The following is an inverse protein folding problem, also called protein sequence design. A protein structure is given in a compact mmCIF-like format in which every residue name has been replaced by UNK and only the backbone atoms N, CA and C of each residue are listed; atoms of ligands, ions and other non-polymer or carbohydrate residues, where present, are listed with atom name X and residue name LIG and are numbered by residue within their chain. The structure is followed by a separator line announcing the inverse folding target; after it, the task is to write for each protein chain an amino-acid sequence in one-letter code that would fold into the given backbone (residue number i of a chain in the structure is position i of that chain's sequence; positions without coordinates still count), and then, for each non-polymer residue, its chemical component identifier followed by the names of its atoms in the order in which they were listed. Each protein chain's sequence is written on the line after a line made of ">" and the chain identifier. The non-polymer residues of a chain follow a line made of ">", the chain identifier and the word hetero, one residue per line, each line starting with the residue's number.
data_IF_558388833540
#
_entry.id   IF_558388833540
#
_cell.length_a   1.000
_cell.length_b   1.000
_cell.length_c   1.000
_cell.angle_alpha   90.00
_cell.angle_beta   90.00
_cell.angle_gamma   90.00
#
_symmetry.space_group_name_H-M   'P 1'
#
loop_
_entity.id
_entity.type
_entity.pdbx_description
1 polymer ?
#
# COMPACT_ATOMS: atom_id res chain seq x y z
N UNK A 1 25.50 -2.20 -25.78
CA UNK A 1 25.60 -3.75 -25.33
C UNK A 1 25.83 -4.77 -26.84
N UNK A 2 26.31 -5.72 -26.37
CA UNK A 2 25.55 -7.05 -27.15
C UNK A 2 24.75 -7.36 -26.92
N UNK A 3 23.58 -7.30 -27.87
CA UNK A 3 21.90 -7.62 -27.72
C UNK A 3 21.72 -8.78 -28.78
N UNK A 4 22.54 -9.99 -28.92
CA UNK A 4 22.34 -10.51 -30.58
C UNK A 4 20.79 -11.60 -30.60
N UNK A 5 20.34 -11.82 -29.36
CA UNK A 5 19.12 -12.28 -29.33
C UNK A 5 17.85 -11.17 -29.52
N UNK A 6 17.86 -9.87 -28.71
CA UNK A 6 17.10 -9.08 -29.05
C UNK A 6 17.06 -8.66 -30.46
N UNK A 7 18.32 -8.18 -30.60
CA UNK A 7 18.54 -7.74 -32.11
C UNK A 7 17.70 -8.59 -33.21
N UNK A 8 17.73 -9.83 -33.01
CA UNK A 8 17.26 -10.63 -33.98
C UNK A 8 15.51 -10.96 -33.58
N UNK A 9 15.22 -10.70 -32.55
CA UNK A 9 13.90 -10.67 -32.29
C UNK A 9 13.36 -9.40 -33.11
N UNK A 10 13.89 -8.50 -33.22
CA UNK A 10 13.74 -7.29 -33.79
C UNK A 10 13.59 -7.05 -35.29
N UNK A 11 14.84 -7.77 -35.73
CA UNK A 11 14.37 -8.03 -36.80
C UNK A 11 13.58 -9.11 -37.92
N UNK A 12 13.08 -10.06 -36.90
CA UNK A 12 11.96 -11.01 -37.22
C UNK A 12 10.49 -10.06 -36.76
N UNK A 13 10.40 -9.54 -35.93
CA UNK A 13 9.38 -9.11 -35.61
C UNK A 13 9.01 -7.49 -35.91
N UNK A 14 7.45 -7.35 -35.44
CA UNK A 14 6.84 -6.22 -35.61
C UNK A 14 7.01 -5.08 -34.03
N UNK A 15 7.98 -4.50 -33.98
CA UNK A 15 8.16 -3.05 -32.99
C UNK A 15 6.92 -2.19 -33.29
N UNK A 16 6.40 -1.83 -31.63
CA UNK A 16 5.91 -0.56 -31.89
C UNK A 16 5.36 -0.04 -30.22
N UNK A 17 5.12 1.13 -30.08
CA UNK A 17 4.70 1.77 -28.68
C UNK A 17 3.58 1.87 -27.94
N UNK A 18 3.53 1.55 -26.82
CA UNK A 18 2.35 1.61 -25.77
C UNK A 18 2.73 2.64 -24.90
N UNK A 19 1.73 3.15 -24.44
CA UNK A 19 1.17 3.88 -23.40
C UNK A 19 1.10 2.51 -22.15
N UNK A 20 1.60 2.65 -21.26
CA UNK A 20 1.33 1.44 -20.02
C UNK A 20 0.59 2.88 -19.03
N UNK A 21 0.77 3.78 -19.11
CA UNK A 21 0.17 4.71 -18.32
C UNK A 21 -1.32 5.81 -18.89
N UNK A 22 -2.34 5.18 -18.38
CA UNK A 22 -3.32 5.77 -19.06
C UNK A 22 -3.65 7.02 -18.43
N UNK A 23 -3.63 8.12 -19.28
CA UNK A 23 -4.68 9.55 -18.99
C UNK A 23 -5.44 9.66 -17.45
N UNK A 24 -4.79 10.50 -16.71
CA UNK A 24 -5.58 10.59 -15.33
C UNK A 24 -5.27 9.40 -14.15
N UNK A 25 -4.46 8.77 -14.75
CA UNK A 25 -3.60 7.82 -13.60
C UNK A 25 -2.38 7.96 -12.99
N UNK A 26 -1.90 8.25 -11.49
CA UNK A 26 -1.08 8.51 -11.51
C UNK A 26 0.36 7.32 -12.05
N UNK A 27 1.51 7.85 -12.34
CA UNK A 27 2.85 6.77 -13.01
C UNK A 27 2.75 6.17 -11.82
N UNK A 28 2.77 4.62 -11.45
CA UNK A 28 2.78 3.87 -10.66
C UNK A 28 3.00 2.58 -11.09
N UNK A 29 3.63 1.77 -10.51
CA UNK A 29 4.48 0.45 -11.27
C UNK A 29 2.89 -0.85 -11.62
N UNK A 30 2.02 -0.62 -10.88
CA UNK A 30 1.02 -1.32 -10.39
C UNK A 30 -0.05 -1.16 -11.95
N UNK A 31 -0.22 -0.09 -11.91
CA UNK A 31 -1.10 0.88 -13.05
C UNK A 31 -0.11 0.47 -14.32
N UNK A 32 1.01 0.30 -14.52
CA UNK A 32 1.77 0.01 -15.98
C UNK A 32 1.65 -1.32 -16.21
N UNK A 33 2.06 -2.24 -15.08
CA UNK A 33 1.80 -3.78 -15.44
C UNK A 33 0.39 -4.25 -15.49
N UNK A 34 -0.50 -3.94 -14.67
CA UNK A 34 -2.30 -3.66 -15.19
C UNK A 34 -2.11 -3.71 -16.46
N UNK A 35 -2.10 -2.42 -16.82
CA UNK A 35 -2.21 -2.21 -18.54
C UNK A 35 -1.31 -3.01 -19.49
N UNK A 36 -0.13 -3.56 -19.32
CA UNK A 36 0.92 -4.24 -19.89
C UNK A 36 -0.21 -5.56 -19.85
N UNK A 37 -0.46 -6.22 -18.40
CA UNK A 37 -1.23 -7.43 -18.88
C UNK A 37 -2.60 -7.20 -19.48
N UNK A 38 -2.87 -6.20 -20.05
CA UNK A 38 -4.06 -6.18 -20.58
C UNK A 38 -5.76 -6.06 -19.75
N UNK A 39 -5.60 -4.96 -18.85
CA UNK A 39 -6.34 -5.14 -17.85
C UNK A 39 -6.76 -4.06 -18.36
N UNK A 40 -8.17 -3.35 -18.38
CA UNK A 40 -8.78 -2.14 -18.26
C UNK A 40 -8.86 -1.27 -17.16
N UNK A 41 -7.83 -0.50 -17.22
CA UNK A 41 -7.66 0.16 -15.56
C UNK A 41 -8.73 1.17 -15.29
N UNK A 42 -9.29 2.31 -16.09
CA UNK A 42 -10.58 2.70 -15.65
C UNK A 42 -12.08 1.74 -15.15
N UNK A 43 -11.72 0.22 -15.19
CA UNK A 43 -12.98 -0.80 -14.44
C UNK A 43 -12.15 -1.00 -13.59
N UNK A 44 -11.31 -1.32 -13.48
CA UNK A 44 -10.43 -2.31 -12.57
C UNK A 44 -10.02 -1.80 -11.52
N UNK A 45 -9.11 -0.30 -11.59
CA UNK A 45 -8.10 -0.02 -10.93
C UNK A 45 -8.79 0.36 -9.24
N UNK A 46 -8.49 0.05 -8.69
CA UNK A 46 -8.76 0.13 -7.11
C UNK A 46 -8.25 0.67 -5.87
N UNK A 47 -6.68 0.75 -6.89
CA UNK A 47 -5.81 1.22 -5.42
C UNK A 47 -4.73 -0.02 -4.88
N UNK A 48 -3.54 0.40 -4.43
CA UNK A 48 -2.94 -0.01 -3.90
C UNK A 48 -2.97 -1.12 -2.87
N UNK A 49 -3.79 -0.94 -2.39
CA UNK A 49 -4.05 -1.82 -1.25
C UNK A 49 -4.25 -2.74 -0.98
N UNK A 50 -5.47 -2.82 -2.06
CA UNK A 50 -5.98 -4.30 -2.62
C UNK A 50 -5.57 -5.30 -3.52
N UNK A 51 -4.24 -4.73 -3.82
CA UNK A 51 -3.56 -5.35 -4.30
C UNK A 51 -2.31 -6.05 -3.60
N UNK A 52 -1.73 -5.74 -2.71
CA UNK A 52 -1.10 -5.83 -1.44
C UNK A 52 -2.33 -6.84 -0.69
N UNK A 53 -3.61 -6.67 -0.73
CA UNK A 53 -4.22 -7.79 0.20
C UNK A 53 -3.77 -9.00 -0.66
N UNK A 54 -3.68 -8.87 -1.46
CA UNK A 54 -4.40 -9.97 -2.32
C UNK A 54 -2.83 -10.72 -2.64
N UNK A 55 -1.58 -10.18 -2.08
CA UNK A 55 -0.53 -10.32 -2.42
C UNK A 55 0.16 -11.32 -1.00
N UNK A 56 -0.67 -10.65 0.29
CA UNK A 56 -0.09 -11.32 1.65
C UNK A 56 -1.53 -12.13 1.74
N UNK A 57 -2.32 -12.97 0.82
CA UNK A 57 -3.04 -13.96 0.87
C UNK A 57 -4.69 -13.37 1.54
N UNK A 58 -4.73 -12.05 2.19
CA UNK A 58 -5.88 -11.74 2.58
C UNK A 58 -7.00 -11.13 1.44
N UNK A 59 -8.19 -12.23 1.32
CA UNK A 59 -9.25 -12.35 1.13
C UNK A 59 -10.39 -10.92 1.38
N UNK A 60 -10.65 -9.75 0.81
CA UNK A 60 -11.32 -8.68 1.39
C UNK A 60 -13.07 -9.18 1.13
N UNK A 61 -13.59 -9.60 1.98
CA UNK A 61 -14.81 -9.42 2.17
C UNK A 61 -16.02 -8.21 1.12
N UNK A 62 -17.36 -8.66 1.00
CA UNK A 62 -17.77 -7.24 0.47
C UNK A 62 -18.38 -6.19 1.83
N UNK A 63 -17.70 -5.30 1.04
CA UNK A 63 -17.81 -3.85 2.06
C UNK A 63 -16.44 -3.73 2.97
N UNK A 64 -15.75 -4.52 2.45
CA UNK A 64 -14.34 -4.01 3.40
C UNK A 64 -13.18 -2.92 1.83
N UNK A 65 -13.14 -2.34 3.00
CA UNK A 65 -12.39 -1.03 2.44
C UNK A 65 -10.70 -1.69 2.84
N UNK A 66 -9.40 -1.52 1.71
CA UNK A 66 -8.31 -1.91 2.25
C UNK A 66 -7.44 -0.88 1.72
N UNK A 67 -6.36 -0.04 2.72
CA UNK A 67 -5.51 0.56 2.43
C UNK A 67 -3.83 -0.21 2.85
N UNK A 68 -2.64 0.66 2.08
CA UNK A 68 -1.60 0.36 2.45
C UNK A 68 -1.37 1.21 3.62
N UNK A 69 -0.58 0.78 4.63
CA UNK A 69 -0.39 1.28 5.82
C UNK A 69 1.05 1.03 5.85
N UNK A 70 2.19 2.42 6.19
CA UNK A 70 2.66 2.63 6.34
C UNK A 70 3.11 2.53 7.64
N UNK A 71 4.39 2.19 8.59
CA UNK A 71 4.69 2.49 10.23
C UNK A 71 5.89 3.30 9.46
N UNK A 72 6.21 4.69 9.69
CA UNK A 72 6.76 5.92 9.73
C UNK A 72 7.54 6.31 10.70
N UNK A 73 8.09 6.99 10.83
CA UNK A 73 9.03 7.49 12.20
C UNK A 73 8.14 9.15 11.73
N UNK A 74 7.72 9.63 12.76
CA UNK A 74 7.56 10.98 13.03
C UNK A 74 8.35 11.91 13.88
N UNK A 75 8.77 12.78 14.07
CA UNK A 75 9.71 13.64 15.23
C UNK A 75 9.21 15.07 15.22
N UNK A 76 8.67 15.06 16.53
CA UNK A 76 7.37 16.23 16.52
C UNK A 76 6.36 16.14 15.94
N UNK A 77 6.27 17.57 14.98
CA UNK A 77 5.02 17.58 14.17
C UNK A 77 5.47 17.01 12.22
N UNK A 78 6.93 16.65 12.42
CA UNK A 78 7.47 16.52 11.09
C UNK A 78 7.86 14.70 10.44
N UNK A 79 6.69 14.60 9.64
CA UNK A 79 7.32 12.86 9.02
C UNK A 79 8.48 12.92 8.58
N UNK A 80 9.82 12.47 9.58
CA UNK A 80 11.11 12.32 9.13
C UNK A 80 11.39 11.16 8.15
N UNK A 81 10.23 10.11 8.45
CA UNK A 81 11.06 8.69 7.47
C UNK A 81 9.70 7.90 7.14
N UNK A 82 9.35 8.15 5.92
CA UNK A 82 8.31 7.13 5.38
C UNK A 82 8.65 5.50 5.43
N UNK A 83 9.17 4.86 5.86
CA UNK A 83 9.94 3.62 6.18
C UNK A 83 10.50 3.55 7.48
N UNK A 84 10.58 4.57 8.29
CA UNK A 84 11.12 3.96 9.48
C UNK A 84 12.60 3.32 9.66
N UNK A 85 13.64 4.18 8.90
CA UNK A 85 14.79 3.84 8.42
C UNK A 85 14.62 2.60 8.16
N UNK A 86 14.06 1.91 6.83
CA UNK A 86 14.37 0.41 6.79
C UNK A 86 13.70 -0.95 7.52
N UNK A 87 12.49 -0.24 8.61
CA UNK A 87 12.39 -1.42 10.23
C UNK A 87 12.36 -2.76 9.24
N UNK A 88 12.89 -3.77 10.18
CA UNK A 88 12.86 -5.18 9.48
C UNK A 88 11.41 -5.57 9.85
N UNK A 89 11.20 -6.91 8.79
CA UNK A 89 9.84 -7.13 8.93
C UNK A 89 9.35 -7.70 10.26
N UNK A 90 10.46 -8.59 11.35
CA UNK A 90 10.23 -9.43 12.81
C UNK A 90 10.08 -8.27 13.59
N UNK A 91 10.68 -6.87 13.16
CA UNK A 91 10.45 -5.70 14.56
C UNK A 91 8.83 -5.12 13.91
N UNK A 92 8.52 -4.97 12.69
CA UNK A 92 7.32 -4.29 12.21
C UNK A 92 6.50 -5.13 12.76
N UNK A 93 6.48 -6.47 12.62
CA UNK A 93 5.08 -7.53 13.12
C UNK A 93 4.90 -7.03 14.70
N UNK A 94 5.53 -7.38 15.17
CA UNK A 94 5.62 -7.06 16.84
C UNK A 94 4.85 -5.38 16.62
N UNK A 95 5.00 -4.63 16.36
CA UNK A 95 4.33 -3.68 16.32
C UNK A 95 2.84 -3.37 15.59
N UNK A 96 3.04 -4.45 14.97
CA UNK A 96 1.42 -4.32 14.03
C UNK A 96 0.44 -5.44 14.84
N UNK A 97 1.30 -6.58 15.56
CA UNK A 97 0.45 -6.55 16.75
C UNK A 97 -0.35 -6.27 17.72
N UNK A 98 0.57 -5.73 18.50
CA UNK A 98 0.69 -4.75 19.21
C UNK A 98 -0.46 -3.76 19.16
N UNK A 99 -0.30 -2.52 17.75
CA UNK A 99 -1.69 -2.19 17.16
C UNK A 99 -2.93 -3.25 16.93
N UNK A 100 -2.84 -4.03 16.92
CA UNK A 100 -3.77 -5.02 15.94
C UNK A 100 -4.85 -5.52 17.43
N UNK A 101 -4.09 -5.23 18.59
CA UNK A 101 -4.59 -5.99 19.99
C UNK A 101 -5.04 -4.59 20.35
N UNK A 102 -4.61 -3.27 20.25
CA UNK A 102 -4.90 -2.51 21.16
C UNK A 102 -5.99 -1.30 20.15
N UNK A 103 -5.81 -1.29 18.66
CA UNK A 103 -7.07 -0.37 17.95
C UNK A 103 -7.73 -1.12 17.36
N UNK A 104 -7.40 -2.24 16.83
CA UNK A 104 -8.08 -3.89 16.47
C UNK A 104 -9.73 -4.14 16.90
N UNK A 105 -10.94 -4.16 15.92
CA UNK A 105 -11.82 -4.27 16.44
C UNK A 105 -13.15 -5.25 15.07
N UNK A 106 -14.00 -5.53 15.26
CA UNK A 106 -14.65 -6.12 14.58
C UNK A 106 -14.33 -5.19 13.15
N UNK A 107 -14.39 -3.86 13.35
CA UNK A 107 -14.32 -2.79 11.67
C UNK A 107 -12.96 -2.52 11.21
N UNK A 108 -12.06 -2.41 11.91
CA UNK A 108 -10.64 -1.96 11.90
C UNK A 108 -9.43 -3.74 12.05
N UNK A 109 -9.24 -3.95 10.94
CA UNK A 109 -7.72 -4.97 11.56
C UNK A 109 -6.48 -4.79 10.58
N UNK A 110 -5.29 -4.54 11.07
CA UNK A 110 -3.92 -4.48 10.85
C UNK A 110 -3.21 -5.60 10.28
N UNK A 111 -3.09 -6.14 9.49
CA UNK A 111 -2.26 -7.35 8.76
C UNK A 111 -0.82 -6.76 8.65
N UNK A 112 0.18 -7.24 9.25
CA UNK A 112 1.37 -7.62 8.65
C UNK A 112 2.03 -7.99 7.15
N UNK A 113 3.06 -6.78 6.23
CA UNK A 113 3.22 -7.49 5.64
C UNK A 113 4.90 -7.03 5.64
N UNK A 114 5.77 -6.59 4.55
CA UNK A 114 6.94 -6.76 4.43
C UNK A 114 7.90 -5.70 5.05
N UNK A 115 8.20 -5.03 5.84
CA UNK A 115 9.30 -4.09 6.62
C UNK A 115 8.14 -3.16 7.16
N UNK A 116 8.37 -2.05 6.00
CA UNK A 116 7.31 -0.89 6.56
C UNK A 116 5.87 -1.00 6.39
N UNK A 117 6.11 -1.96 5.08
CA UNK A 117 4.84 -1.71 4.61
C UNK A 117 3.72 -2.98 5.01
N UNK A 118 2.53 -2.26 5.72
CA UNK A 118 1.45 -3.29 6.08
C UNK A 118 0.10 -2.99 5.60
N UNK A 119 -0.81 -4.04 5.84
CA UNK A 119 -1.88 -3.25 5.41
C UNK A 119 -3.48 -2.82 6.48
N UNK A 120 -3.75 -1.70 6.62
CA UNK A 120 -5.06 -1.46 6.91
C UNK A 120 -6.68 -2.52 6.44
N UNK A 121 -7.79 -3.00 6.98
CA UNK A 121 -8.58 -3.18 6.39
C UNK A 121 -9.93 -2.31 7.20
N UNK A 122 -11.04 -1.77 6.85
CA UNK A 122 -11.89 -1.30 7.31
C UNK A 122 -13.39 -1.75 6.57
N UNK A 123 -14.01 -2.72 7.38
CA UNK A 123 -15.52 -2.77 7.28
C UNK A 123 -15.97 -1.59 7.21
N UNK A 124 -17.31 -1.25 6.30
CA UNK A 124 -17.99 -0.08 5.95
C UNK A 124 -17.34 1.26 6.07
N UNK A 125 -15.78 0.84 5.57
CA UNK A 125 -15.31 2.36 5.47
C UNK A 125 -15.67 2.99 3.40
N UNK A 126 -15.29 4.24 3.66
CA UNK A 126 -15.78 4.98 2.44
C UNK A 126 -14.23 5.41 1.96
N UNK A 127 -13.67 4.88 0.18
CA UNK A 127 -12.64 4.56 -0.01
C UNK A 127 -12.49 6.34 -1.09
N UNK A 128 -13.41 7.24 -0.93
CA UNK A 128 -13.22 8.48 -1.76
C UNK A 128 -12.59 9.43 -0.89
N UNK A 129 -11.45 9.38 -0.59
CA UNK A 129 -10.57 9.94 0.23
C UNK A 129 -9.08 10.76 0.21
N UNK A 130 -8.92 11.82 0.46
CA UNK A 130 -7.53 12.59 -0.17
C UNK A 130 -6.61 12.15 0.78
N UNK A 131 -5.55 11.07 -0.06
CA UNK A 131 -4.79 10.33 0.96
C UNK A 131 -2.98 10.75 0.28
N UNK A 132 -2.44 11.59 1.08
CA UNK A 132 -0.88 11.73 0.81
C UNK A 132 -0.02 10.45 0.78
N UNK A 133 0.38 10.30 -0.45
CA UNK A 133 1.59 8.91 -0.39
C UNK A 133 2.85 9.49 0.76
N UNK A 134 3.54 9.02 1.98
CA UNK A 134 4.64 9.22 2.60
C UNK A 134 5.86 9.18 1.86
N UNK A 135 6.21 9.01 0.94
CA UNK A 135 7.53 8.93 0.25
C UNK A 135 7.46 10.04 -0.53
N UNK A 136 6.56 11.00 -0.76
CA UNK A 136 5.85 12.07 -1.62
C UNK A 136 6.43 13.12 -0.94
N UNK A 137 6.31 13.43 0.74
CA UNK A 137 6.01 14.39 1.41
C UNK A 137 7.16 14.00 2.62
N UNK A 138 8.55 13.37 2.40
CA UNK A 138 9.61 13.28 2.84
C UNK A 138 10.22 14.84 3.94
N UNK A 139 9.92 15.21 5.39
CA UNK A 139 10.49 16.55 5.93
C UNK A 139 9.34 17.41 6.47
N UNK A 140 7.92 17.22 5.70
CA UNK A 140 7.15 17.96 5.91
C UNK A 140 6.42 17.71 6.85
N UNK A 141 5.34 19.04 7.46
CA UNK A 141 4.61 18.67 9.09
C UNK A 141 3.16 17.52 8.26
N UNK A 142 3.20 16.69 9.07
CA UNK A 142 1.96 15.46 9.16
C UNK A 142 1.02 16.37 9.03
N UNK A 143 0.49 16.97 10.14
CA UNK A 143 -0.92 17.01 10.31
C UNK A 143 -1.52 18.23 9.04
N UNK A 144 -1.22 19.03 8.53
CA UNK A 144 -1.91 19.35 7.06
C UNK A 144 -2.20 18.15 5.72
N UNK A 145 -1.26 17.02 6.30
CA UNK A 145 -1.49 16.25 5.37
C UNK A 145 -2.45 14.78 5.60
N UNK A 146 -2.79 15.00 6.78
CA UNK A 146 -3.73 13.80 7.36
C UNK A 146 -4.86 13.95 6.38
N UNK A 147 -5.49 12.57 6.51
CA UNK A 147 -6.90 12.07 5.64
C UNK A 147 -7.79 13.18 5.67
N UNK A 148 -8.20 13.36 4.65
CA UNK A 148 -9.38 14.21 4.12
C UNK A 148 -10.57 13.78 3.39
N UNK A 149 -11.53 13.78 3.71
CA UNK A 149 -12.96 13.47 2.92
C UNK A 149 -13.11 14.09 1.55
N UNK A 150 -13.17 13.44 0.36
CA UNK A 150 -13.52 13.91 -0.78
C UNK A 150 -14.91 14.56 -1.22
N UNK A 151 -15.72 13.94 -0.16
CA UNK A 151 -17.54 14.09 0.03
C UNK A 151 -18.02 14.06 0.84
N UNK A 152 -19.19 14.34 1.61
CA UNK A 152 -19.67 14.26 2.93
C UNK A 152 -19.46 12.92 3.55
N UNK A 153 -20.21 11.85 2.84
CA UNK A 153 -20.31 10.90 3.17
C UNK A 153 -18.95 10.30 3.43
N UNK A 154 -17.88 10.29 3.08
CA UNK A 154 -16.57 9.84 3.68
C UNK A 154 -15.69 10.67 4.78
N UNK A 155 -16.48 11.53 5.67
CA UNK A 155 -16.00 12.27 6.51
C UNK A 155 -15.72 11.46 7.95
N UNK A 156 -17.17 10.22 8.26
CA UNK A 156 -16.79 9.41 9.18
C UNK A 156 -15.41 8.97 8.98
N UNK A 157 -15.15 7.54 7.69
CA UNK A 157 -14.06 7.49 7.52
C UNK A 157 -12.73 7.97 7.84
N UNK A 158 -12.59 9.31 6.68
CA UNK A 158 -11.47 10.08 7.49
C UNK A 158 -10.99 10.16 8.98
N UNK A 159 -12.26 10.45 9.62
CA UNK A 159 -12.17 10.99 11.20
C UNK A 159 -11.42 9.90 11.94
N UNK A 160 -12.35 8.77 11.89
CA UNK A 160 -11.77 7.10 11.97
C UNK A 160 -10.34 7.34 11.73
N UNK A 161 -9.78 7.40 10.70
CA UNK A 161 -8.39 6.88 10.01
C UNK A 161 -7.35 7.88 10.91
N UNK A 162 -8.05 9.04 10.71
CA UNK A 162 -6.98 9.94 11.68
C UNK A 162 -6.96 10.04 13.38
N UNK A 163 -7.90 9.34 13.39
CA UNK A 163 -7.86 9.05 14.92
C UNK A 163 -6.88 7.35 15.30
N UNK A 164 -6.61 6.44 14.23
CA UNK A 164 -5.97 5.76 14.55
C UNK A 164 -4.47 6.33 14.02
N UNK A 165 -4.12 7.27 13.26
CA UNK A 165 -2.59 7.80 12.99
C UNK A 165 -2.63 8.22 14.23
N UNK A 166 -3.54 9.48 15.31
CA UNK A 166 -2.70 9.80 16.43
C UNK A 166 -2.62 8.48 17.44
N UNK A 167 -3.70 7.81 17.40
CA UNK A 167 -3.83 6.88 18.64
C UNK A 167 -2.26 6.10 18.69
N UNK A 168 -2.04 5.62 17.26
CA UNK A 168 -0.42 4.43 16.84
C UNK A 168 0.52 5.70 17.32
N UNK A 169 0.50 6.71 17.41
CA UNK A 169 1.18 7.66 18.22
C UNK A 169 1.97 7.44 19.43
N UNK A 170 0.89 7.43 20.44
CA UNK A 170 0.68 7.13 21.46
C UNK A 170 1.35 6.22 22.36
N UNK A 171 0.88 5.07 21.19
CA UNK A 171 1.03 3.45 21.53
C UNK A 171 2.34 3.01 21.69
N UNK A 172 3.06 3.51 20.09
CA UNK A 172 4.11 3.04 19.86
C UNK A 172 5.20 3.53 20.04
N UNK A 173 5.10 4.86 20.63
CA UNK A 173 6.24 6.25 21.05
C UNK A 173 6.97 5.31 22.41
N UNK A 174 6.58 4.36 22.96
CA UNK A 174 7.61 3.78 24.45
C UNK A 174 6.79 2.03 24.40
N UNK A 175 6.87 1.43 22.99
CA UNK A 175 7.19 0.06 22.52
C UNK A 175 8.30 -0.29 22.88
N UNK A 176 8.72 -1.50 22.73
CA UNK A 176 10.19 -1.93 23.23
C UNK A 176 11.07 -2.26 22.20
N UNK A 177 10.37 -2.42 20.98
CA UNK A 177 10.63 -2.29 19.91
C UNK A 177 11.66 -0.88 19.18
N UNK A 178 10.75 0.05 19.65
CA UNK A 178 10.99 1.49 19.12
C UNK A 178 12.48 1.93 20.18
N UNK A 179 11.69 1.61 21.65
CA UNK A 179 13.27 2.37 22.48
C UNK A 179 14.41 1.46 22.38
N UNK A 180 14.41 0.20 22.03
CA UNK A 180 15.71 -0.21 21.43
C UNK A 180 16.53 0.08 20.21
N UNK A 181 15.54 0.38 19.11
CA UNK A 181 15.94 1.20 18.00
C UNK A 181 15.95 2.53 18.39
N UNK A 182 15.34 3.54 18.95
CA UNK A 182 16.32 4.49 19.38
C UNK A 182 17.63 4.58 20.15
N UNK A 183 17.80 3.56 21.28
CA UNK A 183 19.15 3.31 21.94
C UNK A 183 20.55 2.76 20.64
N UNK A 184 19.88 2.25 19.42
CA UNK A 184 20.62 2.13 18.51
C UNK A 184 20.86 3.04 17.65
N UNK A 185 20.61 4.25 17.96
CA UNK A 185 20.19 5.12 17.00
C UNK A 185 19.65 5.17 16.03
N UNK A 186 18.88 4.12 15.48
CA UNK A 186 17.72 4.11 14.33
C UNK A 186 16.59 4.94 14.58
N UNK A 187 15.85 5.55 13.49
CA UNK A 187 14.61 5.76 13.73
C UNK A 187 13.53 5.04 14.09
N UNK A 188 12.40 5.55 14.80
CA UNK A 188 11.68 4.71 15.67
C UNK A 188 10.56 4.45 14.68
N UNK A 189 9.72 3.63 14.48
CA UNK A 189 8.47 3.18 13.85
C UNK A 189 7.34 3.12 14.43
N UNK A 190 7.09 4.92 14.70
CA UNK A 190 6.21 5.54 16.06
C UNK A 190 4.68 5.80 15.46
N UNK A 191 4.78 5.48 14.13
CA UNK A 191 3.22 6.10 13.68
C UNK A 191 2.70 5.39 12.19
N UNK A 192 1.75 4.62 12.06
CA UNK A 192 0.66 4.54 10.72
C UNK A 192 0.75 4.83 10.19
N UNK A 193 0.87 5.33 8.55
CA UNK A 193 0.25 6.22 7.64
C UNK A 193 -0.29 5.34 6.83
N UNK A 194 -2.13 4.88 6.94
CA UNK A 194 -2.97 4.42 6.10
C UNK A 194 -3.13 5.62 4.49
N UNK A 195 -2.77 5.12 3.30
CA UNK A 195 -3.10 5.43 1.74
C UNK A 195 -3.93 4.51 0.72
N UNK A 196 -4.33 5.14 -0.16
CA UNK A 196 -4.09 4.39 -1.27
C UNK A 196 -5.29 3.11 -1.22
N UNK A 197 -6.49 3.74 -0.99
CA UNK A 197 -7.64 2.80 -0.21
C UNK A 197 -8.37 2.09 -1.96
N UNK A 198 -8.92 1.22 -1.37
CA UNK A 198 -9.58 0.38 -2.53
C UNK A 198 -10.57 -0.66 -1.87
N UNK A 199 -11.67 -1.45 -2.65
CA UNK A 199 -12.16 -2.23 -2.68
C UNK A 199 -12.43 -3.39 -3.30
N UNK A 200 -12.61 -4.65 -3.06
CA UNK A 200 -11.98 -5.91 -3.62
C UNK A 200 -12.26 -5.45 -5.51
N UNK A 201 -11.20 -5.57 -6.29
CA UNK A 201 -11.43 -5.12 -7.29
C UNK A 201 -12.27 -6.21 -8.21
N UNK A 202 -13.03 -6.07 -9.07
CA UNK A 202 -13.90 -7.19 -10.22
C UNK A 202 -12.64 -7.32 -11.51
N UNK A 203 -11.59 -8.08 -11.03
CA UNK A 203 -10.48 -8.09 -11.91
C UNK A 203 -11.42 -9.60 -12.28
N UNK A 204 -10.79 -9.81 -13.61
CA UNK A 204 -10.78 -11.44 -14.61
C UNK A 204 -9.32 -11.50 -14.19
N UNK A 205 -9.51 -13.05 -13.85
CA UNK A 205 -7.77 -14.04 -13.76
C UNK A 205 -7.68 -13.80 -15.20
N UNK A 206 -6.19 -14.17 -15.11
CA UNK A 206 -5.77 -14.45 -16.73
C UNK A 206 -5.96 -15.38 -17.48
N UNK A 207 -6.40 -16.50 -16.30
CA UNK A 207 -7.23 -17.76 -16.94
C UNK A 207 -8.59 -17.33 -18.01
N UNK A 208 -9.38 -16.61 -17.05
CA UNK A 208 -10.29 -16.60 -18.18
C UNK A 208 -9.93 -14.81 -18.69
N UNK A 209 -9.01 -14.24 -19.19
CA UNK A 209 -8.85 -13.92 -19.99
C UNK A 209 -7.85 -14.12 -21.45
N UNK A 210 -7.19 -15.28 -21.38
CA UNK A 210 -6.30 -15.64 -21.72
C UNK A 210 -5.91 -17.03 -22.04
N UNK A 211 -7.09 -17.60 -21.41
CA UNK A 211 -7.23 -19.36 -21.58
C UNK A 211 -6.05 -20.03 -20.63
N UNK A 212 -4.87 -19.13 -20.28
CA UNK A 212 -3.84 -19.99 -19.07
C UNK A 212 -4.13 -21.11 -18.42
N UNK A 213 -3.51 -22.22 -18.47
CA UNK A 213 -3.90 -23.32 -17.80
C UNK A 213 -2.93 -22.70 -16.15
N UNK A 214 -1.78 -22.46 -16.75
CA UNK A 214 -0.89 -22.08 -15.05
C UNK A 214 0.27 -21.10 -15.69
N UNK A 215 0.16 -20.77 -14.77
CA UNK A 215 1.87 -19.30 -14.73
C UNK A 215 2.12 -19.04 -13.54
N UNK A 216 3.22 -18.37 -13.76
CA UNK A 216 4.42 -18.72 -12.19
C UNK A 216 4.72 -16.66 -12.54
N UNK A 217 4.40 -16.00 -11.41
CA UNK A 217 5.59 -14.45 -11.43
C UNK A 217 6.17 -14.40 -10.48
N UNK A 218 7.52 -13.98 -11.09
CA UNK A 218 8.58 -13.54 -10.20
C UNK A 218 8.80 -12.18 -9.61
N UNK A 219 8.87 -11.95 -8.76
CA UNK A 219 8.93 -10.53 -8.58
C UNK A 219 9.26 -9.80 -7.04
N UNK A 220 10.32 -9.03 -6.84
CA UNK A 220 10.51 -8.63 -5.57
C UNK A 220 9.72 -7.96 -5.12
N UNK A 221 8.80 -7.27 -5.56
CA UNK A 221 7.79 -6.54 -5.35
C UNK A 221 6.14 -7.34 -5.16
N UNK A 222 5.71 -7.25 -3.14
CA UNK A 222 4.39 -7.64 -3.45
C UNK A 222 3.19 -7.23 -4.41
N UNK A 223 3.20 -6.00 -4.27
CA UNK A 223 2.39 -5.02 -5.26
C UNK A 223 1.80 -6.09 -6.75
N UNK A 224 3.45 -6.37 -7.44
CA UNK A 224 2.87 -7.34 -8.34
C UNK A 224 2.60 -8.41 -8.42
N UNK A 225 2.97 -8.69 -7.06
CA UNK A 225 2.22 -10.34 -6.89
C UNK A 225 1.02 -11.08 -7.20
N UNK A 226 0.19 -9.53 -6.75
CA UNK A 226 -1.19 -9.00 -5.72
C UNK A 226 -2.06 -8.66 -7.17
N UNK A 227 -1.41 -8.31 -8.34
CA UNK A 227 -1.86 -8.54 -9.42
C UNK A 227 -2.46 -10.11 -10.38
#
# INVERSE_FOLDING_TARGET
>A
AKTPYMDKLVELGVTGQMKTVADGFHPGSEVANMAVLGYDLPSVYEGRGVLEAASIGVALQPGEMAMRCNLICVEGDILKNHSSGHISTEEADELIQCLNERLGSDRVKFYTGVSYRHLLVIKGGDKRLDCTPPHDVPLHPFRPLMIKPEVPEARETADLLNELILKSQEILKDHPVNLKRMAAGKDPANSIWPWSPGYRPAMRTMREMYGFGKGSVISAVDLIRGI
#
